data_IF_937268643668
#
_entry.id   IF_937268643668
#
_cell.length_a   1.000
_cell.length_b   1.000
_cell.length_c   1.000
_cell.angle_alpha   90.00
_cell.angle_beta   90.00
_cell.angle_gamma   90.00
#
_symmetry.space_group_name_H-M   'P 1'
#
loop_
_entity.id
_entity.type
_entity.pdbx_description
1 polymer ?
#
# COMPACT_ATOMS: atom_id res chain seq x y z
N UNK A 1 16.66 -22.38 37.09
CA UNK A 1 15.56 -22.56 35.83
C UNK A 1 14.59 -21.83 35.41
N UNK A 2 14.92 -21.22 33.82
CA UNK A 2 14.04 -19.92 33.53
C UNK A 2 12.75 -21.18 32.71
N UNK A 3 11.05 -21.04 32.89
CA UNK A 3 10.47 -21.66 32.48
C UNK A 3 10.79 -21.23 30.67
N UNK A 4 10.04 -21.90 30.03
CA UNK A 4 10.36 -21.82 28.84
C UNK A 4 9.26 -21.49 28.17
N UNK A 5 9.50 -19.64 27.56
CA UNK A 5 8.25 -19.16 26.97
C UNK A 5 7.78 -19.82 25.49
N UNK A 6 6.80 -21.22 25.52
CA UNK A 6 6.79 -21.11 24.22
C UNK A 6 5.90 -20.39 23.31
N UNK A 7 6.51 -19.80 22.49
CA UNK A 7 5.26 -18.62 21.79
C UNK A 7 3.99 -19.13 21.45
N UNK A 8 2.91 -19.06 22.38
CA UNK A 8 1.94 -19.17 21.61
C UNK A 8 1.68 -18.58 20.43
N UNK A 9 1.65 -19.34 19.22
CA UNK A 9 0.95 -18.70 18.44
C UNK A 9 -0.39 -18.39 18.28
N UNK A 10 -0.84 -17.10 19.10
CA UNK A 10 -2.38 -17.23 19.21
C UNK A 10 -2.76 -17.00 17.83
N UNK A 11 -3.15 -17.88 17.07
CA UNK A 11 -3.61 -17.87 15.64
C UNK A 11 -4.65 -16.86 15.90
N UNK A 12 -4.22 -15.58 15.01
CA UNK A 12 -4.97 -14.64 15.00
C UNK A 12 -6.29 -14.85 14.49
N UNK A 13 -7.10 -14.36 15.03
CA UNK A 13 -8.56 -14.64 14.66
C UNK A 13 -9.21 -13.79 13.36
N UNK A 14 -10.44 -13.77 12.53
CA UNK A 14 -10.38 -13.52 11.10
C UNK A 14 -10.56 -12.14 11.18
N UNK A 15 -10.98 -11.60 12.02
CA UNK A 15 -11.56 -10.53 12.75
C UNK A 15 -10.60 -9.49 13.27
N UNK A 16 -9.55 -10.19 13.92
CA UNK A 16 -8.34 -9.54 14.02
C UNK A 16 -7.20 -8.98 13.06
N UNK A 17 -7.60 -9.98 12.26
CA UNK A 17 -6.20 -9.64 10.63
C UNK A 17 -7.47 -8.67 9.72
N UNK A 18 -8.76 -8.11 10.07
CA UNK A 18 -9.47 -7.80 9.42
C UNK A 18 -10.24 -7.81 8.00
N UNK A 19 -10.55 -9.10 8.28
CA UNK A 19 -10.89 -9.67 7.13
C UNK A 19 -12.60 -10.04 7.42
N UNK A 20 -13.37 -9.32 6.48
CA UNK A 20 -14.81 -9.61 6.08
C UNK A 20 -15.24 -10.42 5.29
N UNK A 21 -15.80 -11.76 5.66
CA UNK A 21 -16.32 -12.65 4.82
C UNK A 21 -17.68 -12.57 4.84
N UNK A 22 -18.37 -12.27 3.38
CA UNK A 22 -19.55 -11.87 3.03
C UNK A 22 -20.18 -13.17 1.69
N UNK A 23 -21.25 -12.73 1.55
CA UNK A 23 -21.47 -13.63 0.45
C UNK A 23 -22.32 -12.51 -1.00
N UNK A 24 -21.64 -12.38 -1.83
CA UNK A 24 -21.93 -11.44 -3.06
C UNK A 24 -23.48 -12.21 -3.71
N UNK A 25 -23.79 -11.07 -4.67
CA UNK A 25 -25.21 -11.31 -5.18
C UNK A 25 -25.33 -12.58 -6.08
N UNK A 26 -24.49 -12.87 -6.76
CA UNK A 26 -24.66 -14.37 -7.39
C UNK A 26 -23.67 -15.78 -6.25
N UNK A 27 -23.92 -15.22 -5.42
CA UNK A 27 -23.85 -16.43 -3.94
C UNK A 27 -22.59 -16.59 -4.10
N UNK A 28 -21.23 -16.41 -4.48
CA UNK A 28 -20.32 -16.17 -4.51
C UNK A 28 -19.60 -16.06 -2.67
N UNK A 29 -18.72 -16.77 -2.83
CA UNK A 29 -17.66 -16.59 -1.37
C UNK A 29 -16.80 -15.39 -1.76
N UNK A 30 -16.83 -13.92 -0.51
CA UNK A 30 -16.44 -12.64 -1.14
C UNK A 30 -15.76 -12.70 0.23
N UNK A 31 -14.53 -11.75 -0.06
CA UNK A 31 -13.41 -11.52 1.43
C UNK A 31 -13.21 -9.96 1.47
N UNK A 32 -13.33 -9.47 2.28
CA UNK A 32 -12.95 -8.26 1.78
C UNK A 32 -11.34 -7.92 3.45
N UNK A 33 -9.98 -7.53 2.58
CA UNK A 33 -8.83 -7.06 3.28
C UNK A 33 -8.43 -5.87 3.04
N UNK A 34 -8.98 -4.87 3.90
CA UNK A 34 -8.43 -3.17 3.73
C UNK A 34 -9.53 -2.73 2.36
N UNK A 35 -8.52 -2.83 1.39
CA UNK A 35 -8.92 -1.85 0.11
C UNK A 35 -9.07 -3.77 -0.74
N UNK A 36 -8.85 -4.46 -0.96
CA UNK A 36 -8.65 -5.48 -1.46
C UNK A 36 -10.48 -5.57 -0.99
N UNK A 37 -11.05 -6.53 -2.19
CA UNK A 37 -12.14 -7.48 -2.25
C UNK A 37 -11.47 -8.72 -3.63
N UNK A 38 -11.97 -9.72 -2.43
CA UNK A 38 -12.09 -11.08 -3.49
C UNK A 38 -12.90 -12.03 -3.68
N UNK A 39 -12.83 -12.54 -4.57
CA UNK A 39 -14.10 -13.62 -4.59
C UNK A 39 -13.69 -14.53 -5.09
N UNK A 40 -14.61 -15.81 -4.92
CA UNK A 40 -14.52 -17.56 -4.97
C UNK A 40 -15.54 -17.54 -6.14
N UNK A 41 -14.46 -17.51 -7.58
CA UNK A 41 -15.43 -17.25 -8.88
C UNK A 41 -15.35 -18.35 -9.41
N UNK A 42 -16.52 -19.06 -9.94
CA UNK A 42 -16.90 -20.43 -10.72
C UNK A 42 -15.90 -20.19 -12.05
N UNK A 43 -15.04 -21.52 -12.33
CA UNK A 43 -14.65 -21.24 -13.52
C UNK A 43 -15.32 -22.79 -14.87
N UNK A 44 -16.47 -23.09 -14.71
CA UNK A 44 -16.74 -24.20 -15.14
C UNK A 44 -16.10 -25.59 -14.83
N UNK A 45 -16.74 -26.28 -14.85
CA UNK A 45 -15.57 -27.94 -14.84
C UNK A 45 -15.84 -28.29 -13.20
N UNK A 46 -15.98 -27.84 -11.98
CA UNK A 46 -16.06 -27.89 -10.93
C UNK A 46 -15.02 -27.07 -10.26
N UNK A 47 -14.23 -26.22 -11.00
CA UNK A 47 -13.02 -25.88 -10.55
C UNK A 47 -13.46 -24.30 -10.23
N UNK A 48 -12.91 -23.97 -9.28
CA UNK A 48 -13.14 -22.13 -8.48
C UNK A 48 -11.63 -21.44 -9.21
N UNK A 49 -11.91 -20.62 -9.10
CA UNK A 49 -11.07 -18.92 -9.36
C UNK A 49 -10.77 -18.10 -8.30
N UNK A 50 -9.73 -17.93 -7.73
CA UNK A 50 -9.37 -16.84 -7.11
C UNK A 50 -9.94 -15.28 -8.16
N UNK A 51 -10.65 -14.17 -7.58
CA UNK A 51 -10.87 -13.25 -8.18
C UNK A 51 -10.67 -12.18 -7.80
N UNK A 52 -9.85 -10.97 -7.75
CA UNK A 52 -9.75 -9.53 -6.60
C UNK A 52 -10.46 -8.23 -7.71
N UNK A 53 -10.79 -7.46 -6.71
CA UNK A 53 -10.74 -6.22 -7.03
C UNK A 53 -10.08 -4.78 -6.28
N UNK A 54 -10.31 -3.83 -6.61
CA UNK A 54 -9.47 -2.67 -5.61
C UNK A 54 -10.51 -1.48 -5.22
N UNK A 55 -10.52 -1.10 -4.27
CA UNK A 55 -11.43 0.08 -4.02
C UNK A 55 -12.97 -0.32 -3.97
N UNK A 56 -13.36 -1.16 -3.76
CA UNK A 56 -14.58 -1.06 -3.92
C UNK A 56 -15.45 -0.32 -3.00
N UNK A 57 -16.22 0.31 -3.14
CA UNK A 57 -16.96 1.19 -2.11
C UNK A 57 -18.62 0.29 -1.68
N UNK A 58 -18.87 0.07 -2.36
CA UNK A 58 -20.11 -0.74 -2.61
C UNK A 58 -20.13 -2.19 -1.24
N UNK A 59 -21.37 -2.00 -0.78
CA UNK A 59 -21.31 -3.83 0.34
C UNK A 59 -20.95 -4.96 -0.29
N UNK A 60 -20.52 -5.31 -0.11
CA UNK A 60 -20.04 -6.84 -0.47
C UNK A 60 -21.57 -7.76 -1.18
N UNK A 61 -22.43 -8.13 -0.35
CA UNK A 61 -23.57 -8.36 -0.94
C UNK A 61 -24.11 -8.24 -2.23
N UNK A 62 -23.45 -6.95 -2.72
CA UNK A 62 -24.27 -6.42 -3.79
C UNK A 62 -23.05 -6.29 -5.43
N UNK A 63 -22.19 -6.81 -4.68
CA UNK A 63 -20.99 -7.00 -5.72
C UNK A 63 -21.66 -8.14 -7.11
N UNK A 64 -20.53 -8.45 -7.68
CA UNK A 64 -20.80 -9.24 -9.05
C UNK A 64 -20.08 -10.08 -9.71
N UNK A 65 -19.68 -10.98 -10.09
CA UNK A 65 -18.77 -11.38 -10.66
C UNK A 65 -17.69 -10.41 -11.91
N UNK A 66 -18.73 -9.44 -12.90
CA UNK A 66 -17.93 -8.67 -13.06
C UNK A 66 -17.43 -7.39 -12.75
N UNK A 67 -17.61 -7.28 -11.17
CA UNK A 67 -16.69 -6.37 -10.43
C UNK A 67 -15.23 -6.64 -9.95
N UNK A 68 -14.84 -8.15 -10.74
CA UNK A 68 -13.77 -8.68 -10.42
C UNK A 68 -12.97 -8.61 -11.57
N UNK A 69 -11.80 -7.86 -11.96
CA UNK A 69 -11.21 -7.83 -12.81
C UNK A 69 -9.31 -8.58 -13.29
N UNK A 70 -9.16 -8.85 -11.82
CA UNK A 70 -7.94 -9.78 -11.60
C UNK A 70 -8.15 -11.08 -11.07
N UNK A 71 -7.15 -12.28 -12.05
CA UNK A 71 -7.14 -13.80 -11.37
C UNK A 71 -5.78 -14.49 -10.80
N UNK A 72 -6.04 -15.11 -9.78
CA UNK A 72 -4.64 -15.22 -8.53
C UNK A 72 -4.81 -16.51 -8.61
N UNK A 73 -4.87 -17.39 -9.58
CA UNK A 73 -5.14 -18.96 -9.20
C UNK A 73 -6.36 -19.90 -8.97
N UNK A 74 -6.31 -21.14 -9.35
CA UNK A 74 -7.63 -21.59 -8.77
C UNK A 74 -7.55 -21.74 -6.99
N UNK A 75 -9.00 -22.37 -6.60
CA UNK A 75 -8.98 -22.71 -5.50
C UNK A 75 -10.23 -23.97 -5.27
N UNK A 76 -9.64 -25.01 -4.65
CA UNK A 76 -10.65 -25.98 -4.63
C UNK A 76 -11.62 -26.18 -4.00
N UNK A 77 -12.21 -25.29 -3.22
CA UNK A 77 -13.20 -25.11 -1.84
C UNK A 77 -13.30 -24.15 -1.13
N UNK A 78 -13.94 -23.81 -0.56
CA UNK A 78 -14.92 -22.00 0.30
C UNK A 78 -13.94 -22.59 1.25
N UNK A 79 -13.54 -23.66 1.99
CA UNK A 79 -12.10 -23.77 2.98
C UNK A 79 -11.16 -23.27 2.85
N UNK A 80 -10.66 -23.83 1.62
CA UNK A 80 -9.23 -23.44 1.14
C UNK A 80 -9.12 -22.16 0.71
N UNK A 81 -10.49 -21.45 -0.12
CA UNK A 81 -10.34 -19.64 -0.05
C UNK A 81 -10.72 -19.32 1.34
N UNK A 82 -11.40 -19.84 2.17
CA UNK A 82 -10.89 -18.62 3.59
C UNK A 82 -9.60 -19.36 4.21
N UNK A 83 -8.89 -20.07 4.19
CA UNK A 83 -7.75 -20.44 4.66
C UNK A 83 -6.18 -19.29 3.60
N UNK A 84 -6.98 -19.33 2.38
CA UNK A 84 -5.82 -18.02 1.49
C UNK A 84 -6.24 -16.53 2.07
N UNK A 85 -7.53 -16.58 2.45
CA UNK A 85 -7.73 -14.94 2.60
C UNK A 85 -7.31 -14.94 4.19
N UNK A 86 -7.29 -15.58 4.73
CA UNK A 86 -5.97 -15.37 6.27
C UNK A 86 -4.64 -15.16 5.74
N UNK A 87 -4.09 -15.86 4.79
CA UNK A 87 -3.23 -16.04 4.68
C UNK A 87 -2.69 -14.55 3.64
N UNK A 88 -3.36 -14.03 3.43
CA UNK A 88 -3.50 -12.98 2.50
C UNK A 88 -3.49 -11.99 3.54
N UNK A 89 -4.43 -11.45 4.63
CA UNK A 89 -4.78 -10.86 5.50
C UNK A 89 -3.46 -10.82 6.39
N UNK A 90 -2.84 -12.02 6.85
CA UNK A 90 -1.45 -12.03 7.65
C UNK A 90 -0.51 -11.36 6.84
N UNK A 91 0.09 -11.50 5.45
CA UNK A 91 0.64 -10.70 4.36
C UNK A 91 0.43 -9.02 4.18
N UNK A 92 -1.07 -8.50 4.39
CA UNK A 92 -1.03 -7.63 4.36
C UNK A 92 -0.61 -6.51 5.67
N UNK A 93 -0.92 -7.67 6.82
CA UNK A 93 -0.63 -6.75 7.51
C UNK A 93 0.75 -6.89 8.27
N UNK A 94 1.84 -7.49 7.70
CA UNK A 94 3.14 -7.70 7.95
C UNK A 94 3.60 -6.55 6.94
N UNK A 95 3.25 -6.37 5.59
CA UNK A 95 3.40 -5.04 4.72
C UNK A 95 2.93 -3.84 5.18
N UNK A 96 2.07 -3.88 5.70
CA UNK A 96 1.55 -2.47 6.75
C UNK A 96 2.89 -2.53 7.95
N UNK A 97 3.14 -3.20 8.90
CA UNK A 97 3.92 -3.28 9.65
C UNK A 97 5.36 -2.74 8.57
N UNK A 98 6.05 -3.45 7.81
CA UNK A 98 7.17 -2.86 6.49
C UNK A 98 6.63 -1.35 6.54
N UNK A 99 7.09 -0.34 7.26
CA UNK A 99 6.64 1.07 6.82
C UNK A 99 7.45 0.95 5.84
N UNK A 100 7.07 1.79 4.43
CA UNK A 100 7.81 2.44 3.19
C UNK A 100 8.84 2.45 3.59
N UNK A 101 10.45 2.21 3.47
CA UNK A 101 11.51 2.92 4.02
C UNK A 101 11.93 2.65 2.77
N UNK A 102 12.01 4.39 2.08
CA UNK A 102 12.81 4.60 1.24
C UNK A 102 14.28 4.85 1.32
N UNK A 103 15.10 3.31 0.97
CA UNK A 103 16.02 3.52 0.47
C UNK A 103 16.72 3.77 -0.44
N UNK A 104 17.95 4.71 -0.02
CA UNK A 104 18.18 5.36 -1.65
C UNK A 104 19.42 4.30 -1.99
N UNK A 105 18.96 3.30 -2.91
CA UNK A 105 19.99 1.85 -3.29
C UNK A 105 20.55 2.34 -4.37
N UNK A 106 21.83 2.66 -4.53
CA UNK A 106 23.10 3.15 -5.40
C UNK A 106 23.58 1.84 -6.48
N UNK A 107 22.21 0.76 -6.43
CA UNK A 107 22.85 -0.13 -7.68
C UNK A 107 22.73 0.45 -8.80
N UNK A 108 23.82 -0.17 -9.52
CA UNK A 108 23.88 -0.40 -11.15
C UNK A 108 22.33 -1.49 -11.56
N UNK A 109 21.34 -0.69 -11.42
CA UNK A 109 20.03 -1.90 -11.85
C UNK A 109 20.57 -2.05 -13.56
N UNK A 110 20.36 -2.65 -14.40
CA UNK A 110 20.31 -2.59 -15.90
C UNK A 110 19.22 -1.83 -16.25
N UNK A 111 18.57 -1.24 -15.51
CA UNK A 111 17.03 -0.34 -15.90
C UNK A 111 17.58 1.28 -16.16
N UNK A 112 18.96 1.28 -16.04
CA UNK A 112 19.21 2.87 -16.43
C UNK A 112 19.29 3.91 -15.12
N UNK A 113 19.58 5.33 -15.84
CA UNK A 113 19.28 6.32 -14.79
C UNK A 113 18.14 7.49 -15.43
N UNK A 114 17.00 6.94 -15.58
CA UNK A 114 15.33 7.30 -16.03
C UNK A 114 14.76 8.24 -14.75
N UNK A 115 15.56 8.54 -13.44
CA UNK A 115 15.08 9.02 -12.46
C UNK A 115 15.94 10.11 -11.62
N UNK A 116 16.67 10.47 -12.94
CA UNK A 116 17.56 11.63 -12.41
C UNK A 116 17.29 13.09 -13.71
N UNK A 117 16.83 14.32 -13.31
CA UNK A 117 17.54 15.20 -14.46
C UNK A 117 19.02 15.15 -14.81
N UNK A 118 19.67 15.46 -15.85
CA UNK A 118 21.37 15.50 -15.19
C UNK A 118 21.33 16.88 -14.87
N UNK A 119 21.82 16.61 -13.50
CA UNK A 119 22.17 17.83 -13.17
C UNK A 119 23.41 18.70 -13.56
N UNK A 120 23.56 19.67 -14.56
CA UNK A 120 24.36 20.27 -14.86
C UNK A 120 25.46 20.75 -13.69
N UNK A 121 26.84 20.36 -13.95
CA UNK A 121 27.70 21.21 -13.43
C UNK A 121 27.53 22.55 -13.89
N UNK A 122 27.05 23.56 -12.84
CA UNK A 122 27.58 25.52 -12.80
C UNK A 122 28.62 24.96 -12.78
N UNK A 123 29.72 25.87 -13.47
CA UNK A 123 31.24 25.62 -13.83
C UNK A 123 30.97 26.99 -12.66
N UNK A 124 31.35 26.51 -11.78
CA UNK A 124 32.18 27.63 -10.89
C UNK A 124 32.84 28.38 -11.56
N UNK A 125 32.78 30.30 -12.44
CA UNK A 125 34.05 30.99 -12.51
C UNK A 125 34.52 31.45 -11.21
N UNK A 126 35.52 31.44 -10.50
CA UNK A 126 36.30 32.12 -9.72
C UNK A 126 36.47 33.61 -10.15
N UNK A 127 35.88 35.09 -9.08
CA UNK A 127 37.33 35.90 -9.22
C UNK A 127 35.85 37.06 -9.12
N UNK A 128 35.54 37.69 -8.18
CA UNK A 128 36.18 39.11 -7.87
C UNK A 128 35.97 39.49 -6.24
N UNK A 129 37.22 39.89 -5.69
CA UNK A 129 37.17 40.71 -4.15
C UNK A 129 36.95 41.66 -4.07
N UNK A 130 36.72 42.39 -3.00
CA UNK A 130 37.26 43.49 -2.23
C UNK A 130 35.92 44.70 -2.31
N UNK A 131 35.97 44.70 -0.27
CA UNK A 131 35.33 45.44 0.15
C UNK A 131 34.30 46.20 0.81
N UNK A 132 33.54 45.60 1.95
CA UNK A 132 33.96 46.95 3.18
C UNK A 132 32.81 47.80 3.22
N UNK A 133 31.73 47.96 4.63
CA UNK A 133 31.41 48.98 5.43
C UNK A 133 29.98 49.35 5.10
N UNK A 134 29.33 48.85 5.92
CA UNK A 134 28.27 50.29 6.59
C UNK A 134 27.23 50.36 5.86
N UNK A 135 26.07 50.18 6.45
CA UNK A 135 25.07 50.93 7.36
C UNK A 135 24.23 50.29 7.94
N UNK A 136 23.74 50.21 9.09
CA UNK A 136 22.77 49.73 9.64
C UNK A 136 21.91 50.59 10.34
N UNK A 137 20.50 50.97 9.55
CA UNK A 137 19.95 51.88 10.21
C UNK A 137 18.35 51.38 9.80
N UNK A 138 17.33 51.45 10.66
CA UNK A 138 15.90 51.09 11.14
C UNK A 138 15.23 52.02 10.77
N UNK A 139 14.36 51.71 9.58
CA UNK A 139 12.80 52.54 10.13
C UNK A 139 11.73 51.63 9.98
N UNK A 140 10.94 51.96 10.90
CA UNK A 140 9.52 51.78 10.92
C UNK A 140 8.22 50.68 10.35
N UNK A 141 7.77 49.80 11.19
CA UNK A 141 6.53 50.22 11.46
C UNK A 141 5.60 50.49 10.31
N UNK A 142 4.22 49.82 10.06
CA UNK A 142 3.45 48.98 11.07
C UNK A 142 2.36 48.46 9.70
N UNK A 143 1.50 47.63 10.19
CA UNK A 143 0.66 46.89 9.46
C UNK A 143 -0.73 47.52 8.14
N UNK A 144 -1.18 46.98 7.11
CA UNK A 144 -2.50 47.20 7.09
C UNK A 144 -2.77 46.43 5.46
N UNK A 145 -3.78 45.77 6.30
CA UNK A 145 -5.09 44.60 5.53
C UNK A 145 -4.95 44.74 4.05
N UNK A 146 -5.47 43.13 4.30
CA UNK A 146 -6.74 42.37 3.37
C UNK A 146 -7.27 43.63 2.64
N UNK A 147 -7.57 42.90 1.35
CA UNK A 147 -8.88 42.16 0.63
C UNK A 147 -8.92 41.14 -0.25
N UNK A 148 -10.04 40.01 -0.34
CA UNK A 148 -10.21 39.64 -1.21
C UNK A 148 -9.50 38.75 -2.34
#
# INVERSE_FOLDING_TARGET
>A
MNPAHTPQIEASTPEDLGVEFARAADDMAVARIGDLVFAMVPAGGGQYLLASAWRVSRPLAALKRDDFYSHHGAVADEAAFRDRMIEQAEHSRELGLLSRQSVRMTCSTPWGASQSPPSTPTASSPTQRLAMAASNSPLLATPGSIRC
#
